data_IF_686377014598
#
_entry.id   IF_686377014598
#
_cell.length_a   1.000
_cell.length_b   1.000
_cell.length_c   1.000
_cell.angle_alpha   90.00
_cell.angle_beta   90.00
_cell.angle_gamma   90.00
#
_symmetry.space_group_name_H-M   'P 1'
#
loop_
_entity.id
_entity.type
_entity.pdbx_description
1 polymer ?
#
# COMPACT_ATOMS: atom_id res chain seq x y z
N UNK A 1 44.48 5.03 10.28
CA UNK A 1 43.23 5.18 9.86
C UNK A 1 43.51 4.86 8.28
N UNK A 2 42.54 4.33 8.58
CA UNK A 2 41.96 3.81 6.71
C UNK A 2 40.79 4.46 6.51
N UNK A 3 41.43 4.98 5.38
CA UNK A 3 40.30 6.02 4.82
C UNK A 3 39.01 4.88 3.59
N UNK A 4 38.35 4.87 4.03
CA UNK A 4 36.99 4.02 3.14
C UNK A 4 36.26 4.40 1.94
N UNK A 5 36.96 4.89 1.01
CA UNK A 5 36.64 5.35 0.12
C UNK A 5 35.62 4.50 -0.81
N UNK A 6 34.06 5.15 -0.34
CA UNK A 6 33.12 4.38 -0.95
C UNK A 6 32.93 5.03 -2.66
N UNK A 7 33.24 4.50 -3.83
CA UNK A 7 32.84 4.76 -5.13
C UNK A 7 31.61 4.54 -5.40
N UNK A 8 31.22 5.73 -5.49
CA UNK A 8 29.96 5.79 -6.13
C UNK A 8 30.02 5.63 -7.42
N UNK A 9 30.22 4.36 -7.83
CA UNK A 9 29.63 3.82 -9.52
C UNK A 9 28.22 4.63 -9.79
N UNK A 10 28.58 6.12 -10.27
CA UNK A 10 27.23 6.11 -11.86
C UNK A 10 27.89 5.55 -12.69
N UNK A 11 27.72 3.89 -12.77
CA UNK A 11 26.93 3.49 -14.41
C UNK A 11 26.15 4.53 -15.41
N UNK A 12 26.84 4.92 -15.85
CA UNK A 12 25.89 5.44 -17.19
C UNK A 12 25.71 4.81 -18.13
N UNK A 13 24.10 4.41 -18.42
CA UNK A 13 23.93 3.46 -19.43
C UNK A 13 22.77 4.31 -20.12
N UNK A 14 23.66 4.70 -21.13
CA UNK A 14 22.33 5.66 -22.38
C UNK A 14 21.75 4.44 -22.80
N UNK A 15 20.71 4.95 -22.94
CA UNK A 15 19.29 4.27 -23.85
C UNK A 15 18.70 3.22 -23.44
N UNK A 16 18.09 3.35 -22.24
CA UNK A 16 16.87 1.98 -22.08
C UNK A 16 16.04 2.88 -20.83
N UNK A 17 14.38 2.65 -21.41
CA UNK A 17 12.99 2.70 -20.36
C UNK A 17 13.45 4.00 -19.32
N UNK A 18 12.41 5.32 -19.53
CA UNK A 18 12.00 5.36 -18.02
C UNK A 18 11.76 4.47 -17.06
N UNK A 19 12.46 3.86 -16.73
CA UNK A 19 12.19 3.05 -15.40
C UNK A 19 11.62 3.94 -14.61
N UNK A 20 10.33 3.85 -13.90
CA UNK A 20 9.95 4.09 -12.75
C UNK A 20 10.46 4.54 -11.70
N UNK A 21 11.07 5.82 -11.98
CA UNK A 21 12.00 5.93 -10.05
C UNK A 21 11.36 5.56 -8.54
N UNK A 22 11.57 4.48 -8.60
CA UNK A 22 11.64 3.76 -7.11
C UNK A 22 12.41 4.03 -5.95
N UNK A 23 11.12 5.01 -5.10
CA UNK A 23 12.44 5.94 -3.89
C UNK A 23 12.06 4.21 -2.57
N UNK A 24 13.00 4.14 -1.86
CA UNK A 24 13.09 3.44 -1.12
C UNK A 24 12.30 4.75 0.07
N UNK A 25 11.74 3.50 1.27
CA UNK A 25 11.03 4.33 2.57
C UNK A 25 11.06 3.08 3.61
N UNK A 26 11.51 3.46 4.74
CA UNK A 26 11.83 2.88 5.80
C UNK A 26 10.42 3.19 6.76
N UNK A 27 10.19 2.32 7.36
CA UNK A 27 9.23 2.26 8.54
C UNK A 27 9.60 3.26 9.48
N UNK A 28 8.14 3.87 9.74
CA UNK A 28 8.40 4.97 10.23
C UNK A 28 8.84 6.42 9.35
N UNK A 29 9.46 6.19 8.74
CA UNK A 29 9.74 7.73 7.60
C UNK A 29 8.53 8.27 6.78
N UNK A 30 8.59 9.10 6.71
CA UNK A 30 7.04 9.92 5.77
C UNK A 30 7.49 10.10 4.33
N UNK A 31 6.59 9.46 3.29
CA UNK A 31 6.39 9.58 2.12
C UNK A 31 5.37 10.47 1.61
N UNK A 32 6.47 11.32 0.91
CA UNK A 32 5.02 12.43 0.26
C UNK A 32 4.71 11.36 -1.28
N UNK A 33 3.53 11.30 -1.79
CA UNK A 33 3.20 10.66 -2.50
C UNK A 33 2.22 11.95 -3.55
N UNK A 34 2.59 12.87 -3.38
CA UNK A 34 1.42 13.86 -4.30
C UNK A 34 0.54 14.98 -3.21
N UNK A 35 -0.52 13.63 -2.71
CA UNK A 35 -1.66 14.47 -2.05
C UNK A 35 -1.90 14.32 -0.70
N UNK A 36 -1.02 12.85 -0.39
CA UNK A 36 -0.94 11.96 0.71
C UNK A 36 0.52 12.16 1.42
N UNK A 37 0.58 12.51 2.76
CA UNK A 37 2.14 11.90 2.99
C UNK A 37 1.49 10.84 3.92
N UNK A 38 2.62 9.94 3.74
CA UNK A 38 2.43 8.58 4.50
C UNK A 38 3.21 8.13 5.17
N UNK A 39 3.00 7.49 6.26
CA UNK A 39 3.99 7.17 7.02
C UNK A 39 4.00 5.94 7.64
N UNK A 40 4.50 4.25 6.65
CA UNK A 40 4.57 3.54 7.43
C UNK A 40 4.67 2.78 8.76
N UNK A 41 4.02 2.32 9.14
CA UNK A 41 4.26 1.88 10.73
C UNK A 41 4.76 0.33 10.96
N UNK A 42 3.92 -0.27 10.33
CA UNK A 42 5.11 -2.11 10.52
C UNK A 42 4.09 -2.68 9.25
N UNK A 43 4.42 -3.95 9.49
CA UNK A 43 3.93 -5.40 8.84
C UNK A 43 3.54 -6.45 9.41
N UNK A 44 2.43 -6.82 9.57
CA UNK A 44 1.93 -7.99 10.22
C UNK A 44 1.40 -9.04 9.34
N UNK A 45 1.55 -10.68 9.41
CA UNK A 45 1.02 -11.39 8.51
C UNK A 45 0.15 -12.16 9.10
N UNK A 46 -0.70 -12.72 8.92
CA UNK A 46 -2.15 -12.66 9.26
C UNK A 46 -2.51 -14.17 8.88
N UNK A 47 -3.07 -14.84 9.95
CA UNK A 47 -2.79 -16.30 9.43
C UNK A 47 -4.34 -17.23 9.66
N UNK A 48 -4.51 -16.19 11.09
CA UNK A 48 -6.39 -16.92 11.73
C UNK A 48 -7.23 -15.82 11.05
N UNK A 49 -8.34 -15.65 11.86
CA UNK A 49 -9.60 -14.57 12.18
C UNK A 49 -9.40 -14.49 12.97
N UNK A 50 -8.72 -14.91 14.10
CA UNK A 50 -8.90 -14.39 15.26
C UNK A 50 -7.70 -13.81 15.69
N UNK A 51 -6.45 -13.54 15.16
CA UNK A 51 -5.61 -12.57 14.62
C UNK A 51 -6.44 -11.43 14.21
N UNK A 52 -6.92 -11.30 13.56
CA UNK A 52 -7.94 -10.33 12.92
C UNK A 52 -8.16 -9.11 14.10
N UNK A 53 -7.94 -7.74 14.16
CA UNK A 53 -8.33 -6.90 15.27
C UNK A 53 -9.65 -7.03 15.30
N UNK A 54 -10.39 -6.90 16.30
CA UNK A 54 -11.76 -6.50 16.60
C UNK A 54 -12.71 -5.62 16.06
N UNK A 55 -13.31 -5.73 15.63
CA UNK A 55 -13.65 -4.76 14.72
C UNK A 55 -13.41 -3.84 12.83
N UNK A 56 -12.46 -4.84 13.00
CA UNK A 56 -11.72 -5.16 10.93
C UNK A 56 -12.12 -5.98 10.30
N UNK A 57 -12.39 -7.16 11.44
CA UNK A 57 -13.16 -8.33 10.68
C UNK A 57 -14.35 -7.91 9.54
N UNK A 58 -14.00 -8.07 8.10
CA UNK A 58 -14.95 -8.47 7.04
C UNK A 58 -15.07 -10.01 6.61
N UNK A 59 -16.59 -10.27 6.52
CA UNK A 59 -16.63 -11.32 5.52
C UNK A 59 -15.69 -11.67 4.80
N UNK A 60 -15.11 -10.61 3.78
CA UNK A 60 -14.12 -11.07 2.83
C UNK A 60 -12.76 -11.44 3.36
N UNK A 61 -12.46 -10.65 4.30
CA UNK A 61 -11.04 -11.38 4.83
C UNK A 61 -11.60 -12.55 5.55
N UNK A 62 -12.19 -12.20 6.50
CA UNK A 62 -12.51 -13.79 7.19
C UNK A 62 -12.73 -15.16 6.01
N UNK A 63 -13.39 -15.16 5.14
CA UNK A 63 -13.40 -15.64 4.08
C UNK A 63 -12.12 -16.40 3.39
N UNK A 64 -11.27 -15.49 3.24
CA UNK A 64 -10.28 -15.92 2.79
C UNK A 64 -9.27 -16.45 3.67
N UNK A 65 -9.36 -15.87 4.59
CA UNK A 65 -8.61 -16.84 5.73
C UNK A 65 -8.81 -18.37 6.34
N UNK A 66 -10.22 -18.54 5.89
CA UNK A 66 -10.61 -19.70 6.18
C UNK A 66 -10.91 -20.46 4.37
N UNK A 67 -10.73 -19.95 3.79
CA UNK A 67 -9.96 -20.25 2.36
C UNK A 67 -8.36 -20.83 2.22
N UNK A 68 -7.86 -20.74 3.76
CA UNK A 68 -6.37 -20.69 3.53
C UNK A 68 -5.46 -19.51 2.56
N UNK A 69 -5.98 -18.38 2.62
CA UNK A 69 -5.45 -17.31 1.90
C UNK A 69 -4.72 -16.88 3.38
N UNK A 70 -3.42 -16.32 2.91
CA UNK A 70 -2.46 -15.40 4.11
C UNK A 70 -2.63 -13.78 3.84
N UNK A 71 -3.15 -13.29 5.06
CA UNK A 71 -3.72 -11.78 5.07
C UNK A 71 -2.41 -10.75 5.44
N UNK A 72 -1.60 -10.38 4.44
CA UNK A 72 -0.53 -9.23 5.07
C UNK A 72 -1.12 -7.94 4.99
N UNK A 73 -1.06 -7.14 6.17
CA UNK A 73 -0.95 -5.85 6.63
C UNK A 73 -0.48 -4.96 6.73
N UNK A 74 -0.36 -3.51 6.26
CA UNK A 74 0.17 -2.84 6.56
C UNK A 74 -0.91 -1.36 6.94
N UNK A 75 0.28 -1.44 8.41
CA UNK A 75 -0.55 -0.50 9.26
C UNK A 75 0.42 0.70 8.85
N UNK A 76 -0.47 2.20 8.26
CA UNK A 76 -0.16 3.27 7.81
C UNK A 76 -0.91 4.51 8.29
N UNK A 77 -0.14 5.48 8.82
CA UNK A 77 -0.89 6.88 9.07
C UNK A 77 -0.58 7.95 8.26
N UNK A 78 -1.81 8.25 7.36
CA UNK A 78 -1.88 9.12 6.29
C UNK A 78 -2.48 10.34 6.67
N UNK A 79 -2.09 11.35 6.19
CA UNK A 79 -2.08 12.49 6.49
C UNK A 79 -2.86 13.32 4.57
N UNK A 80 -3.80 13.61 4.97
CA UNK A 80 -4.32 14.72 3.34
C UNK A 80 -3.42 16.10 3.31
N UNK A 81 -2.53 16.08 2.56
CA UNK A 81 -2.04 17.50 2.08
C UNK A 81 -2.54 18.17 1.22
N UNK A 82 -3.25 17.63 0.31
CA UNK A 82 -4.31 18.32 -0.64
C UNK A 82 -5.32 19.36 0.35
N UNK A 83 -6.00 20.14 -0.91
CA UNK A 83 -7.16 20.76 -0.86
C UNK A 83 -8.54 20.57 -0.62
N UNK A 84 -8.51 19.25 -0.96
CA UNK A 84 -9.81 18.20 -1.34
C UNK A 84 -10.10 16.92 -0.30
N UNK A 85 -11.04 16.46 -0.50
CA UNK A 85 -11.35 15.50 0.16
C UNK A 85 -10.88 14.05 -0.54
N UNK A 86 -9.94 13.28 -0.03
CA UNK A 86 -9.29 12.32 -0.90
C UNK A 86 -9.99 10.82 -0.74
N UNK A 87 -10.79 10.44 -1.48
CA UNK A 87 -11.26 9.04 -1.55
C UNK A 87 -10.18 7.54 -1.69
N UNK A 88 -9.92 6.98 -0.46
CA UNK A 88 -9.11 5.86 -0.74
C UNK A 88 -9.93 4.67 -0.56
N UNK A 89 -9.90 4.04 -1.98
CA UNK A 89 -10.90 2.91 -2.19
C UNK A 89 -10.77 1.71 -2.16
N UNK A 90 -11.67 0.87 -1.90
CA UNK A 90 -11.99 -0.59 -1.40
C UNK A 90 -11.81 -1.31 -2.49
N UNK A 91 -11.63 -2.46 -2.39
CA UNK A 91 -11.65 -3.66 -3.28
C UNK A 91 -13.10 -3.94 -3.93
N UNK A 92 -14.00 -2.84 -3.24
CA UNK A 92 -15.22 -3.42 -4.27
C UNK A 92 -15.24 -2.14 -4.81
N UNK A 93 -14.91 -1.26 -5.35
CA UNK A 93 -14.65 -0.11 -5.98
C UNK A 93 -14.05 -0.26 -7.66
N UNK A 94 -12.93 -0.20 -6.96
CA UNK A 94 -11.97 -0.59 -8.31
C UNK A 94 -11.05 -1.99 -8.64
N UNK A 95 -12.56 -2.44 -10.16
CA UNK A 95 -11.55 -3.62 -10.83
C UNK A 95 -10.91 -3.95 -11.70
N UNK A 96 -10.15 -2.81 -11.49
CA UNK A 96 -8.44 -2.43 -12.28
C UNK A 96 -7.83 -2.13 -10.92
N UNK A 97 -6.77 -3.21 -10.84
CA UNK A 97 -5.43 -3.20 -9.23
C UNK A 97 -4.52 -2.94 -9.91
N UNK A 98 -4.41 -2.65 -11.27
CA UNK A 98 -3.54 -1.61 -11.84
C UNK A 98 -3.35 -0.53 -11.25
N UNK A 99 -4.37 0.13 -10.93
CA UNK A 99 -4.66 1.71 -11.13
C UNK A 99 -5.33 2.01 -8.93
N UNK A 100 -5.09 0.84 -8.00
CA UNK A 100 -4.59 1.13 -6.79
C UNK A 100 -3.60 1.93 -5.93
N UNK A 101 -4.04 2.64 -5.69
CA UNK A 101 -2.86 3.64 -4.50
C UNK A 101 -1.40 3.16 -3.69
N UNK A 102 -1.82 1.73 -3.86
CA UNK A 102 -1.17 0.63 -3.05
C UNK A 102 -1.18 -0.98 -3.81
N UNK A 103 -0.07 -1.51 -4.42
CA UNK A 103 -0.36 -2.38 -4.80
C UNK A 103 1.21 -3.27 -3.89
N UNK A 104 1.07 -4.92 -3.54
CA UNK A 104 2.34 -5.65 -3.14
C UNK A 104 2.79 -5.98 -4.77
N UNK A 105 4.28 -6.13 -4.27
CA UNK A 105 4.88 -5.63 -5.55
C UNK A 105 5.59 -7.26 -5.96
N UNK A 106 5.16 -8.27 -4.73
CA UNK A 106 6.07 -9.24 -4.73
C UNK A 106 5.23 -10.72 -4.92
N UNK A 107 3.86 -10.71 -5.08
CA UNK A 107 2.84 -11.37 -5.00
C UNK A 107 2.11 -11.35 -6.89
N UNK A 108 2.76 -12.43 -7.36
CA UNK A 108 2.00 -12.84 -8.55
C UNK A 108 0.83 -12.43 -8.46
N UNK A 109 -0.13 -13.39 -7.70
CA UNK A 109 -1.60 -13.68 -7.37
C UNK A 109 -2.00 -13.07 -5.88
N UNK A 110 -2.64 -11.65 -6.00
CA UNK A 110 -2.89 -11.42 -4.38
C UNK A 110 -4.24 -10.37 -4.99
N UNK A 111 -5.18 -10.24 -3.80
CA UNK A 111 -6.47 -9.95 -3.89
C UNK A 111 -6.14 -9.00 -3.17
N UNK A 112 -6.51 -7.31 -3.33
CA UNK A 112 -6.48 -6.04 -2.31
C UNK A 112 -7.60 -6.19 -1.48
N UNK A 113 -8.13 -6.03 -0.37
CA UNK A 113 -9.51 -6.31 -0.04
C UNK A 113 -9.81 -4.44 0.67
N UNK A 114 -8.43 -3.69 1.19
CA UNK A 114 -9.19 -1.86 1.11
C UNK A 114 -8.32 -1.28 2.08
N UNK A 115 -8.62 -0.17 2.55
CA UNK A 115 -8.22 0.16 3.73
C UNK A 115 -8.87 0.61 5.15
N UNK A 116 -8.62 0.47 6.16
CA UNK A 116 -9.61 0.12 7.30
C UNK A 116 -9.28 1.01 8.56
N UNK A 117 -10.25 1.56 9.29
CA UNK A 117 -9.86 2.82 10.47
C UNK A 117 -9.59 1.36 11.72
N UNK A 118 -8.50 1.94 12.69
CA UNK A 118 -8.32 1.23 13.52
C UNK A 118 -9.82 0.63 14.88
N UNK A 119 -10.18 1.82 14.84
CA UNK A 119 -11.39 2.65 15.53
C UNK A 119 -12.77 1.63 15.42
N UNK A 120 -12.87 0.91 14.79
CA UNK A 120 -13.99 -0.43 14.98
C UNK A 120 -15.33 -0.23 13.76
N UNK A 121 -15.78 -1.52 13.67
CA UNK A 121 -16.99 -1.56 12.74
C UNK A 121 -16.91 -0.94 11.07
N UNK A 122 -17.02 -2.11 10.16
CA UNK A 122 -16.72 -2.03 8.45
C UNK A 122 -17.24 -0.60 7.80
N UNK A 123 -16.39 0.03 8.35
CA UNK A 123 -15.65 1.92 7.79
C UNK A 123 -14.46 1.76 6.84
N UNK A 124 -14.89 1.80 5.74
CA UNK A 124 -14.12 2.20 4.48
C UNK A 124 -13.72 3.76 4.88
N UNK A 125 -12.61 4.11 4.47
CA UNK A 125 -12.28 5.64 4.43
C UNK A 125 -12.84 5.77 2.85
N UNK A 126 -14.32 6.40 3.13
CA UNK A 126 -14.63 6.47 1.34
C UNK A 126 -14.31 7.86 1.22
N UNK A 127 -14.01 9.02 2.05
CA UNK A 127 -13.72 10.33 1.79
C UNK A 127 -12.42 11.07 3.12
N UNK A 128 -11.76 11.26 3.00
CA UNK A 128 -10.53 11.67 3.94
C UNK A 128 -9.99 13.11 3.79
N UNK A 129 -10.67 14.03 4.68
CA UNK A 129 -10.79 15.39 4.40
C UNK A 129 -9.18 15.81 4.39
N UNK A 130 -9.25 17.31 3.82
CA UNK A 130 -8.22 18.27 3.84
C UNK A 130 -7.44 18.41 5.27
N UNK A 131 -5.95 17.92 5.42
CA UNK A 131 -5.19 18.73 6.86
C UNK A 131 -6.01 18.01 8.02
N UNK A 132 -6.47 16.66 7.45
CA UNK A 132 -7.09 15.41 8.45
C UNK A 132 -5.90 14.32 8.58
N UNK A 133 -5.20 13.68 9.46
CA UNK A 133 -4.49 12.77 9.85
C UNK A 133 -5.31 11.38 9.99
N UNK A 134 -5.17 10.17 9.62
CA UNK A 134 -5.56 8.84 10.10
C UNK A 134 -4.68 7.80 10.04
N UNK A 135 -4.97 7.20 11.30
CA UNK A 135 -3.99 6.05 10.94
C UNK A 135 -5.06 4.72 10.00
N UNK A 136 -4.52 4.13 9.11
CA UNK A 136 -5.18 3.28 8.60
C UNK A 136 -4.19 1.72 8.55
N UNK A 137 -5.42 1.01 8.26
CA UNK A 137 -4.64 -0.44 7.78
C UNK A 137 -5.00 -1.01 6.93
N UNK A 138 -4.00 -1.41 5.97
CA UNK A 138 -4.50 -2.04 4.57
C UNK A 138 -3.95 -3.25 4.79
N UNK A 139 -4.95 -3.88 3.48
CA UNK A 139 -5.03 -5.63 3.40
C UNK A 139 -4.64 -6.37 2.58
N UNK A 140 -3.78 -7.31 1.79
CA UNK A 140 -3.99 -7.85 0.59
C UNK A 140 -3.86 -9.07 1.41
N UNK A 141 -4.73 -10.17 0.95
CA UNK A 141 -4.99 -11.89 0.70
C UNK A 141 -3.78 -12.07 -0.78
N UNK A 142 -3.29 -13.02 -0.15
CA UNK A 142 -2.11 -13.93 -0.81
C UNK A 142 -2.28 -15.40 -0.82
N UNK A 143 -2.24 -16.44 -2.01
CA UNK A 143 -2.47 -17.33 -1.95
C UNK A 143 -1.46 -18.30 -1.25
N UNK A 144 -2.06 -19.62 -0.60
CA UNK A 144 -1.17 -20.01 0.78
C UNK A 144 0.25 -20.43 -0.63
N UNK A 145 0.09 -21.28 -1.46
CA UNK A 145 1.51 -21.67 -2.11
C UNK A 145 2.32 -20.57 -2.05
N UNK A 146 2.00 -19.53 -2.40
CA UNK A 146 2.88 -17.77 -2.14
C UNK A 146 3.56 -17.15 -0.95
N UNK A 147 2.92 -18.18 0.57
CA UNK A 147 3.15 -17.46 1.41
C UNK A 147 3.31 -18.07 2.52
N UNK A 148 3.79 -19.53 2.53
CA UNK A 148 4.08 -20.32 3.65
C UNK A 148 4.99 -20.13 4.70
N UNK A 149 5.99 -19.27 4.13
CA UNK A 149 7.26 -19.63 4.48
C UNK A 149 7.20 -17.64 4.59
N UNK A 150 8.58 -17.45 6.30
CA UNK A 150 8.65 -16.27 6.13
C UNK A 150 9.65 -15.69 5.20
N UNK A 151 9.00 -14.28 4.86
CA UNK A 151 9.65 -13.68 4.05
C UNK A 151 9.77 -12.02 3.98
N UNK A 152 10.29 -11.33 2.66
CA UNK A 152 9.82 -9.88 2.68
C UNK A 152 8.51 -9.66 2.00
N UNK A 153 7.68 -8.41 2.54
CA UNK A 153 6.46 -8.43 1.77
C UNK A 153 7.25 -6.87 1.14
N UNK A 154 6.43 -6.39 0.20
CA UNK A 154 7.18 -5.06 -0.34
C UNK A 154 5.76 -4.72 -0.98
N UNK A 155 5.35 -3.44 -0.64
CA UNK A 155 3.90 -2.54 -1.15
C UNK A 155 4.89 -1.67 -1.65
N UNK A 156 4.26 -1.26 -3.19
CA UNK A 156 4.23 0.03 -3.70
C UNK A 156 3.40 0.40 -3.77
N UNK A 157 3.21 2.19 -2.83
CA UNK A 157 2.51 3.38 -2.95
C UNK A 157 2.87 4.15 -4.17
N UNK A 158 2.27 4.64 -4.85
CA UNK A 158 2.30 5.24 -6.42
C UNK A 158 1.92 6.75 -5.91
N UNK A 159 2.44 7.78 -6.43
CA UNK A 159 2.08 8.97 -6.12
C UNK A 159 1.15 9.13 -6.97
N UNK A 160 0.30 9.83 -6.50
CA UNK A 160 -1.28 10.68 -6.99
C UNK A 160 -1.24 11.69 -7.67
N UNK A 161 -1.98 11.59 -8.58
CA UNK A 161 -2.42 13.46 -9.36
C UNK A 161 -3.87 13.32 -9.18
N UNK A 162 -3.86 14.44 -8.91
CA UNK A 162 -5.55 14.77 -9.43
C UNK A 162 -5.99 15.27 -10.86
N UNK A 163 -6.63 14.57 -11.54
CA UNK A 163 -7.09 14.24 -12.86
C UNK A 163 -8.62 14.08 -12.82
N UNK A 164 -9.36 15.76 -13.50
CA UNK A 164 -10.29 15.84 -14.00
C UNK A 164 -11.15 14.59 -15.39
N UNK A 165 -12.07 13.80 -14.89
CA UNK A 165 -12.23 13.15 -15.49
C UNK A 165 -12.96 13.31 -16.55
N UNK A 166 -12.96 12.31 -17.57
CA UNK A 166 -13.61 13.00 -19.45
C UNK A 166 -14.86 13.92 -19.47
N UNK A 167 -15.76 13.95 -17.74
CA UNK A 167 -16.92 14.59 -17.95
C UNK A 167 -16.71 15.98 -16.58
N UNK A 168 -15.65 16.19 -16.71
CA UNK A 168 -14.87 17.36 -15.61
C UNK A 168 -15.85 17.42 -14.35
N UNK A 169 -17.09 15.93 -13.97
CA UNK A 169 -18.03 16.23 -12.96
C UNK A 169 -17.48 15.37 -11.51
N UNK A 170 -16.26 14.58 -11.59
CA UNK A 170 -15.93 13.63 -10.93
C UNK A 170 -13.61 13.69 -10.99
N UNK A 171 -13.27 14.12 -9.69
CA UNK A 171 -11.61 14.16 -9.61
C UNK A 171 -11.51 12.75 -9.34
N UNK A 172 -10.97 12.05 -9.73
CA UNK A 172 -10.53 11.07 -9.44
C UNK A 172 -8.63 10.42 -9.21
N UNK A 173 -8.28 9.68 -8.35
CA UNK A 173 -6.66 10.03 -8.37
C UNK A 173 -6.64 8.97 -9.25
N UNK A 174 -5.45 9.64 -9.91
CA UNK A 174 -4.68 8.64 -10.78
C UNK A 174 -3.32 8.10 -10.45
N UNK A 175 -2.78 7.11 -10.22
CA UNK A 175 -1.53 6.91 -10.86
C UNK A 175 -0.95 7.46 -11.37
N UNK A 176 0.31 8.24 -11.21
CA UNK A 176 1.14 9.07 -12.37
C UNK A 176 1.03 8.29 -13.78
N UNK A 177 1.52 8.81 -14.80
CA UNK A 177 1.97 8.00 -16.53
C UNK A 177 3.09 7.77 -16.30
N UNK A 178 4.29 8.29 -15.84
CA UNK A 178 5.25 8.10 -15.30
C UNK A 178 5.50 7.34 -13.62
N UNK A 179 5.16 6.78 -13.43
CA UNK A 179 4.60 5.69 -11.85
C UNK A 179 5.83 5.86 -11.13
N UNK A 180 5.96 6.84 -10.71
CA UNK A 180 6.94 7.19 -9.50
C UNK A 180 5.77 6.23 -8.33
N UNK A 181 7.02 6.12 -7.38
CA UNK A 181 6.20 5.24 -6.69
C UNK A 181 7.43 5.07 -4.95
N UNK A 182 6.70 5.00 -3.89
CA UNK A 182 7.95 4.34 -2.74
C UNK A 182 7.55 3.32 -2.62
N UNK A 183 8.95 2.66 -2.07
CA UNK A 183 8.75 0.91 -1.68
C UNK A 183 8.73 0.83 -0.34
N UNK A 184 8.45 0.19 0.11
CA UNK A 184 8.15 0.21 1.42
C UNK A 184 8.35 -1.70 1.85
N UNK A 185 9.02 -1.98 2.23
CA UNK A 185 9.31 -3.77 2.33
C UNK A 185 9.90 -4.08 4.20
N UNK A 186 8.98 -5.02 4.39
CA UNK A 186 9.63 -5.59 5.71
C UNK A 186 9.50 -7.27 6.21
N UNK A 187 9.91 -7.81 6.76
CA UNK A 187 10.34 -9.29 7.07
C UNK A 187 9.11 -9.42 7.86
N UNK A 188 8.00 -10.42 7.52
CA UNK A 188 6.78 -10.93 8.04
C UNK A 188 7.30 -12.12 8.32
N UNK A 189 6.56 -12.54 9.14
CA UNK A 189 6.61 -13.96 9.07
C UNK A 189 5.30 -14.92 8.94
N UNK A 190 5.95 -16.21 8.64
CA UNK A 190 4.86 -17.40 7.51
C UNK A 190 4.31 -17.35 8.62
N UNK A 191 3.33 -18.37 7.99
CA UNK A 191 1.96 -19.06 8.25
C UNK A 191 2.10 -20.27 9.30
N UNK A 192 3.28 -20.85 9.15
CA UNK A 192 3.65 -21.93 9.06
C UNK A 192 3.55 -22.94 10.57
#
# INVERSE_FOLDING_TARGET
MALVSVLAVTAGFGGLDKGSAATQVTLGETYDNGMLQLTPRRFDGICDVEQLRRGTSTYSLEKALEKSWRVIALYVTVENLGNEAVELGSAFKSKNASEAPFTLADAVEYEYFGAYRPSGRFNNVFAFPPGKKLDLTLYWGVAPDKWDTPGTATIRMYDLELREDVNGTVRIFHTTPIARYGNVSAAIQGCG
#
